data_IF_352631590771
#
_entry.id   IF_352631590771
#
_cell.length_a   1.000
_cell.length_b   1.000
_cell.length_c   1.000
_cell.angle_alpha   90.00
_cell.angle_beta   90.00
_cell.angle_gamma   90.00
#
_symmetry.space_group_name_H-M   'P 1'
#
loop_
_entity.id
_entity.type
_entity.pdbx_description
1 polymer ?
#
# COMPACT_ATOMS: atom_id res chain seq x y z
N UNK A 1 -0.03 28.71 2.11
CA UNK A 1 0.78 27.06 1.70
C UNK A 1 -0.24 26.70 0.18
N UNK A 2 0.52 26.85 -0.29
CA UNK A 2 -0.01 26.11 -1.57
C UNK A 2 -0.07 24.79 -1.62
N UNK A 3 -1.75 24.51 -1.09
CA UNK A 3 -2.15 22.83 -1.57
C UNK A 3 -2.57 22.83 -2.54
N UNK A 4 -1.59 21.31 -3.21
CA UNK A 4 -1.73 21.02 -4.64
C UNK A 4 -3.32 20.73 -5.12
N UNK A 5 -4.07 20.47 -3.96
CA UNK A 5 -5.77 20.50 -4.29
C UNK A 5 -6.22 21.78 -3.70
N UNK A 6 -6.98 22.54 -4.40
CA UNK A 6 -7.80 23.67 -3.99
C UNK A 6 -9.52 23.56 -3.01
N UNK A 7 -9.34 24.31 -2.32
CA UNK A 7 -10.76 24.03 -1.44
C UNK A 7 -12.01 23.18 -2.36
N UNK A 8 -12.43 24.46 -3.30
CA UNK A 8 -13.07 23.79 -4.58
C UNK A 8 -12.99 22.19 -5.20
N UNK A 9 -11.84 22.05 -5.33
CA UNK A 9 -12.05 20.89 -5.85
C UNK A 9 -11.98 19.68 -4.66
N UNK A 10 -11.48 19.80 -3.56
CA UNK A 10 -11.45 19.14 -2.15
C UNK A 10 -13.39 18.92 -1.86
N UNK A 11 -14.11 20.21 -1.84
CA UNK A 11 -15.40 20.10 -1.78
C UNK A 11 -16.07 19.23 -2.92
N UNK A 12 -15.54 19.27 -4.31
CA UNK A 12 -16.25 18.20 -5.63
C UNK A 12 -16.45 16.79 -4.64
N UNK A 13 -14.86 16.66 -4.92
CA UNK A 13 -14.22 15.03 -4.48
C UNK A 13 -15.29 14.73 -3.08
N UNK A 14 -15.45 15.61 -2.02
CA UNK A 14 -16.09 15.02 -1.21
C UNK A 14 -17.76 14.57 -1.61
N UNK A 15 -18.44 15.65 -2.17
CA UNK A 15 -20.03 15.55 -2.98
C UNK A 15 -19.78 13.88 -3.53
N UNK A 16 -19.37 13.82 -4.30
CA UNK A 16 -18.67 12.67 -5.42
C UNK A 16 -18.70 10.94 -4.63
N UNK A 17 -18.18 11.43 -3.04
CA UNK A 17 -17.56 10.34 -1.95
C UNK A 17 -19.09 10.07 -2.03
N UNK A 18 -19.63 11.25 -1.29
CA UNK A 18 -21.10 11.23 -0.56
C UNK A 18 -21.94 10.42 -1.18
N UNK A 19 -22.00 10.67 -2.48
CA UNK A 19 -23.21 9.98 -3.17
C UNK A 19 -22.60 8.48 -3.95
N UNK A 20 -21.48 8.02 -3.85
CA UNK A 20 -21.24 6.76 -3.98
C UNK A 20 -21.99 5.64 -3.57
N UNK A 21 -22.34 4.68 -4.05
CA UNK A 21 -22.78 3.57 -3.51
C UNK A 21 -21.29 3.17 -2.54
N UNK A 22 -21.75 2.11 -1.76
CA UNK A 22 -20.78 1.81 -0.54
C UNK A 22 -19.75 0.38 -1.25
N UNK A 23 -20.55 -0.07 -2.46
CA UNK A 23 -19.58 -1.35 -2.83
C UNK A 23 -18.45 -0.86 -3.86
N UNK A 24 -18.68 0.53 -4.22
CA UNK A 24 -17.91 1.26 -4.93
C UNK A 24 -17.20 1.62 -4.39
N UNK A 25 -17.01 2.67 -3.12
CA UNK A 25 -15.93 2.73 -2.69
C UNK A 25 -14.83 1.75 -1.66
N UNK A 26 -15.64 0.78 -1.75
CA UNK A 26 -15.02 -0.72 -1.45
C UNK A 26 -13.98 -0.84 -2.70
N UNK A 27 -13.99 -1.00 -3.57
CA UNK A 27 -13.49 -1.12 -5.32
C UNK A 27 -12.32 0.01 -5.03
N UNK A 28 -12.38 0.99 -5.11
CA UNK A 28 -11.71 2.32 -5.08
C UNK A 28 -10.53 1.89 -3.96
N UNK A 29 -10.79 1.52 -2.49
CA UNK A 29 -10.03 1.47 -1.21
C UNK A 29 -9.30 -0.08 -1.89
N UNK A 30 -9.65 -0.73 -2.58
CA UNK A 30 -8.94 -2.13 -3.44
C UNK A 30 -7.87 -1.85 -3.95
N UNK A 31 -8.49 -1.03 -4.92
CA UNK A 31 -7.28 -0.20 -6.05
C UNK A 31 -6.17 0.57 -5.53
N UNK A 32 -6.60 1.31 -4.47
CA UNK A 32 -5.64 2.57 -3.53
C UNK A 32 -4.30 0.99 -2.92
N UNK A 33 -5.40 0.21 -2.70
CA UNK A 33 -4.37 -0.59 -1.83
C UNK A 33 -3.29 -1.67 -3.15
N UNK A 34 -3.93 -2.32 -4.31
CA UNK A 34 -2.88 -2.66 -5.14
C UNK A 34 -2.29 -2.02 -5.38
N UNK A 35 -2.41 -0.44 -5.53
CA UNK A 35 -1.06 0.34 -6.09
C UNK A 35 -0.38 0.65 -5.00
N UNK A 36 -0.90 0.95 -3.61
CA UNK A 36 0.06 1.16 -2.71
C UNK A 36 1.04 0.25 -2.40
N UNK A 37 0.83 -0.92 -2.72
CA UNK A 37 1.67 -2.25 -2.41
C UNK A 37 2.63 -2.33 -3.62
N UNK A 38 2.18 -2.23 -4.85
CA UNK A 38 3.30 -2.61 -5.88
C UNK A 38 3.96 -0.93 -5.97
N UNK A 39 3.95 0.54 -5.56
CA UNK A 39 4.97 1.19 -5.72
C UNK A 39 6.08 0.66 -4.00
N UNK A 40 5.67 0.44 -2.93
CA UNK A 40 6.18 -0.42 -2.20
C UNK A 40 6.98 -1.25 -2.34
N UNK A 41 6.67 -2.08 -2.76
CA UNK A 41 7.13 -3.11 -3.68
C UNK A 41 8.78 -2.75 -4.87
N UNK A 42 8.13 -1.25 -5.52
CA UNK A 42 9.43 -0.94 -6.16
C UNK A 42 10.22 0.00 -5.53
N UNK A 43 9.77 0.66 -4.67
CA UNK A 43 10.68 0.87 -3.30
C UNK A 43 11.77 0.16 -2.43
N UNK A 44 10.98 -1.22 -2.41
CA UNK A 44 12.01 -2.14 -1.67
C UNK A 44 12.87 -2.97 -3.01
N UNK A 45 12.51 -3.01 -4.39
CA UNK A 45 13.47 -3.35 -5.08
C UNK A 45 15.07 -2.19 -5.08
N UNK A 46 14.42 -1.04 -4.75
CA UNK A 46 15.57 0.30 -5.21
C UNK A 46 16.40 0.44 -3.84
N UNK A 47 15.76 -0.08 -2.80
CA UNK A 47 16.63 0.19 -1.95
C UNK A 47 17.56 -1.19 -1.26
N UNK A 48 16.79 -2.54 -1.99
CA UNK A 48 18.10 -3.35 -1.86
C UNK A 48 17.91 -4.46 -3.14
N UNK A 49 18.97 -3.52 -4.21
CA UNK A 49 19.26 -4.28 -5.06
C UNK A 49 20.17 -5.49 -4.70
N UNK A 50 19.60 -6.94 -5.39
CA UNK A 50 20.83 -8.06 -5.65
C UNK A 50 19.76 -9.04 -4.79
N UNK A 51 18.59 -8.29 -3.38
CA UNK A 51 17.80 -8.86 -2.63
C UNK A 51 16.79 -10.13 -3.59
N UNK A 52 16.60 -11.53 -3.22
CA UNK A 52 15.67 -12.85 -3.60
C UNK A 52 14.20 -11.88 -3.98
N UNK A 53 13.62 -12.33 -4.62
CA UNK A 53 12.16 -11.95 -4.74
C UNK A 53 11.36 -12.50 -3.28
N UNK A 54 11.75 -13.52 -3.18
CA UNK A 54 11.16 -14.36 -1.62
C UNK A 54 11.42 -13.05 -0.38
N UNK A 55 12.31 -12.61 0.27
CA UNK A 55 12.72 -11.57 0.81
C UNK A 55 12.36 -10.75 0.12
N UNK A 56 11.91 -10.02 -0.48
CA UNK A 56 11.64 -8.77 -0.88
C UNK A 56 9.75 -8.89 -0.63
N UNK A 57 9.27 -9.86 -1.04
CA UNK A 57 7.80 -9.94 -0.68
C UNK A 57 7.63 -10.34 0.92
N UNK A 58 8.37 -10.94 1.49
CA UNK A 58 8.87 -10.93 3.15
C UNK A 58 9.05 -9.62 3.93
N UNK A 59 9.60 -8.97 3.37
CA UNK A 59 9.59 -7.36 3.50
C UNK A 59 8.23 -6.70 3.19
N UNK A 60 7.99 -6.62 2.21
CA UNK A 60 6.56 -6.18 2.09
C UNK A 60 4.91 -6.71 2.81
N UNK A 61 5.63 -7.67 3.14
CA UNK A 61 4.41 -8.30 4.32
C UNK A 61 4.96 -7.83 5.77
N UNK A 62 6.51 -7.65 6.23
CA UNK A 62 6.01 -6.36 7.03
C UNK A 62 5.27 -5.26 7.12
N UNK A 63 5.34 -4.28 5.96
CA UNK A 63 5.04 -3.06 5.43
C UNK A 63 3.52 -2.79 6.22
N UNK A 64 3.29 -4.48 5.31
CA UNK A 64 1.34 -4.24 5.50
C UNK A 64 0.36 -4.92 5.85
N UNK A 65 1.34 -5.63 7.01
CA UNK A 65 1.02 -6.76 8.33
C UNK A 65 1.03 -6.47 9.69
N UNK A 66 2.36 -5.27 9.01
CA UNK A 66 3.53 -5.10 10.63
C UNK A 66 4.49 -6.03 11.31
N UNK A 67 5.45 -6.03 11.03
CA UNK A 67 5.88 -7.01 11.51
C UNK A 67 5.85 -8.56 12.82
N UNK A 68 5.34 -7.95 13.27
CA UNK A 68 5.01 -9.06 14.47
C UNK A 68 3.69 -10.04 13.65
N UNK A 69 3.06 -10.12 13.06
CA UNK A 69 2.05 -10.41 11.82
C UNK A 69 2.60 -10.85 10.96
N UNK A 70 3.80 -10.45 10.37
CA UNK A 70 4.87 -11.08 8.97
C UNK A 70 4.94 -12.16 9.23
N UNK A 71 5.84 -11.85 10.39
CA UNK A 71 6.65 -13.23 11.38
C UNK A 71 6.17 -14.28 11.41
N UNK A 72 4.88 -14.31 12.23
CA UNK A 72 4.24 -15.46 12.09
C UNK A 72 3.48 -16.09 11.07
N UNK A 73 3.17 -15.16 9.98
CA UNK A 73 2.32 -15.92 8.97
C UNK A 73 3.57 -16.35 7.66
N UNK A 74 4.86 -15.10 7.97
CA UNK A 74 5.75 -15.90 6.61
C UNK A 74 7.59 -16.31 7.20
N UNK A 75 7.65 -16.12 8.77
CA UNK A 75 8.62 -16.96 9.26
C UNK A 75 9.68 -15.32 9.46
N UNK A 76 10.57 -15.46 9.91
CA UNK A 76 11.38 -14.34 10.34
C UNK A 76 11.94 -13.78 8.85
N UNK A 77 12.82 -12.74 8.72
CA UNK A 77 13.02 -12.37 7.42
C UNK A 77 14.53 -13.12 7.47
N UNK A 78 15.46 -13.27 8.44
CA UNK A 78 16.56 -13.68 8.17
C UNK A 78 16.47 -15.18 7.97
N UNK A 79 15.30 -15.67 8.14
CA UNK A 79 15.66 -17.32 7.81
C UNK A 79 14.99 -17.88 6.12
N UNK A 80 14.51 -16.44 5.60
CA UNK A 80 14.39 -16.55 3.94
C UNK A 80 15.34 -16.10 3.13
N UNK A 81 15.37 -17.34 2.32
CA UNK A 81 16.60 -17.31 1.50
C UNK A 81 16.50 -16.35 0.15
#
# INVERSE_FOLDING_TARGET
MLIDTSAQAQAVMIDLYRRMPGWRKLELVEDANRTARQLAFCGLRSRHPGESLERLRRRLAGLVLGEELAEKVYGPLDAVT
#
